data_IF_186153634241
#
_entry.id   IF_186153634241
#
_cell.length_a   1.000
_cell.length_b   1.000
_cell.length_c   1.000
_cell.angle_alpha   90.00
_cell.angle_beta   90.00
_cell.angle_gamma   90.00
#
_symmetry.space_group_name_H-M   'P 1'
#
loop_
_entity.id
_entity.type
_entity.pdbx_description
1 polymer ?
#
# COMPACT_ATOMS: atom_id res chain seq x y z
N UNK A 1 2.93 17.64 18.53
CA UNK A 1 2.11 16.21 18.30
C UNK A 1 1.80 15.47 17.11
N UNK A 2 2.17 14.40 17.27
CA UNK A 2 2.33 13.84 15.78
C UNK A 2 0.91 13.50 15.00
N UNK A 3 0.83 14.40 13.90
CA UNK A 3 -0.34 14.08 13.22
C UNK A 3 -0.32 12.50 12.76
N UNK A 4 0.12 11.69 12.83
CA UNK A 4 0.02 10.94 12.04
C UNK A 4 -0.94 9.85 13.20
N UNK A 5 -1.92 8.81 11.96
CA UNK A 5 -2.42 8.05 12.94
C UNK A 5 -1.94 7.30 13.93
N UNK A 6 -2.68 6.26 14.42
CA UNK A 6 -2.27 5.85 15.36
C UNK A 6 -2.93 4.22 15.02
N UNK A 7 -2.13 3.25 15.63
CA UNK A 7 -3.28 2.01 15.45
C UNK A 7 -2.64 0.93 14.69
N UNK A 8 -2.87 -0.39 15.11
CA UNK A 8 -2.00 -1.14 14.29
C UNK A 8 -2.52 -2.30 13.05
N UNK A 9 -3.73 -1.55 12.96
CA UNK A 9 -4.50 -2.30 11.19
C UNK A 9 -3.91 -1.98 10.08
N UNK A 10 -3.89 -3.40 9.06
CA UNK A 10 -3.00 -3.02 8.29
C UNK A 10 -3.88 -3.18 7.19
N UNK A 11 -4.20 -1.87 5.82
CA UNK A 11 -4.85 -2.44 4.95
C UNK A 11 -4.08 -2.59 3.76
N UNK A 12 -4.95 -2.88 2.05
CA UNK A 12 -3.81 -3.16 1.14
C UNK A 12 -5.17 -3.33 0.08
N UNK A 13 -4.54 -2.09 -0.66
CA UNK A 13 -5.43 -2.24 -2.26
C UNK A 13 -4.71 -2.28 -3.11
N UNK A 14 -4.87 -3.51 -4.17
CA UNK A 14 -3.90 -4.19 -5.04
C UNK A 14 -4.61 -3.55 -6.23
N UNK A 15 -4.14 -3.41 -7.48
CA UNK A 15 -4.97 -2.29 -8.61
C UNK A 15 -3.94 -2.69 -10.23
N UNK A 16 -4.80 -3.27 -10.75
CA UNK A 16 -3.59 -3.54 -12.17
C UNK A 16 -3.23 -1.99 -12.53
N UNK A 17 -2.11 -1.12 -12.72
CA UNK A 17 -2.00 -0.50 -12.89
C UNK A 17 -1.62 0.78 -12.07
N UNK A 18 -0.97 1.69 -12.80
CA UNK A 18 -0.55 2.90 -11.10
C UNK A 18 -1.36 4.32 -11.46
N UNK A 19 -2.30 4.59 -12.19
CA UNK A 19 -3.25 5.43 -12.58
C UNK A 19 -4.49 4.84 -11.51
N UNK A 20 -4.83 3.65 -11.54
CA UNK A 20 -6.03 3.00 -10.27
C UNK A 20 -5.37 2.82 -9.06
N UNK A 21 -4.25 2.88 -8.69
CA UNK A 21 -3.04 3.03 -7.56
C UNK A 21 -3.00 4.48 -6.99
N UNK A 22 -2.99 5.46 -7.63
CA UNK A 22 -3.33 6.89 -7.61
C UNK A 22 -4.58 7.11 -7.04
N UNK A 23 -5.59 6.73 -7.63
CA UNK A 23 -6.75 7.19 -7.63
C UNK A 23 -7.34 6.67 -6.30
N UNK A 24 -6.63 4.89 -5.84
CA UNK A 24 -7.06 4.83 -4.95
C UNK A 24 -6.40 5.25 -3.71
N UNK A 25 -4.93 5.52 -3.69
CA UNK A 25 -4.38 6.30 -2.52
C UNK A 25 -5.09 7.40 -2.42
N UNK A 26 -5.36 8.70 -3.31
CA UNK A 26 -5.79 9.60 -3.02
C UNK A 26 -7.18 9.36 -2.17
N UNK A 27 -8.27 8.39 -2.93
CA UNK A 27 -9.54 8.12 -2.19
C UNK A 27 -9.31 7.94 -0.65
N UNK A 28 -8.43 7.06 -0.56
CA UNK A 28 -7.98 6.21 0.98
C UNK A 28 -7.79 7.76 2.00
N UNK A 29 -6.38 8.57 1.63
CA UNK A 29 -6.39 9.46 2.31
C UNK A 29 -6.97 10.56 2.68
N UNK A 30 -7.62 11.12 1.97
CA UNK A 30 -9.57 11.90 2.02
C UNK A 30 -10.37 11.23 2.29
N UNK A 31 -10.74 10.10 2.65
CA UNK A 31 -11.70 9.46 3.33
C UNK A 31 -11.71 8.89 4.56
N UNK A 32 -10.39 8.62 5.23
CA UNK A 32 -10.17 8.19 6.49
C UNK A 32 -8.53 8.50 7.17
N UNK A 33 -8.43 8.63 8.23
CA UNK A 33 -7.04 8.90 8.99
C UNK A 33 -6.21 7.71 8.74
N UNK A 34 -5.35 7.38 7.99
CA UNK A 34 -4.84 6.29 7.42
C UNK A 34 -3.31 7.16 7.14
N UNK A 35 -1.96 6.25 7.20
CA UNK A 35 -0.70 6.19 6.73
C UNK A 35 -0.75 5.54 5.64
N UNK A 36 -0.17 5.72 4.28
CA UNK A 36 0.20 4.94 3.67
C UNK A 36 1.87 4.89 3.66
N UNK A 37 1.96 3.75 3.75
CA UNK A 37 3.33 2.87 4.19
C UNK A 37 4.17 3.13 3.53
N UNK A 38 3.01 2.29 2.55
CA UNK A 38 4.67 2.47 0.73
C UNK A 38 3.81 1.41 0.33
N UNK A 39 4.01 1.55 -1.14
CA UNK A 39 3.21 1.05 -2.19
C UNK A 39 4.25 0.05 -2.78
N UNK A 40 3.93 -0.69 -3.63
CA UNK A 40 5.11 -2.12 -4.59
C UNK A 40 4.52 -2.39 -5.76
N UNK A 41 5.30 -2.05 -6.65
CA UNK A 41 5.20 -2.49 -8.19
C UNK A 41 6.14 -3.52 -8.75
N UNK A 42 4.73 -4.49 -9.04
CA UNK A 42 5.07 -5.89 -9.03
C UNK A 42 5.15 -6.48 -10.26
N UNK A 43 6.03 -7.27 -10.87
CA UNK A 43 5.60 -7.65 -12.34
C UNK A 43 4.03 -7.67 -12.83
N UNK A 44 3.57 -7.41 -13.64
CA UNK A 44 2.86 -7.72 -14.88
C UNK A 44 1.88 -6.09 -14.43
N UNK A 45 2.23 -5.09 -13.60
CA UNK A 45 1.93 -4.12 -13.27
C UNK A 45 0.95 -3.77 -12.59
N UNK A 46 0.83 -5.07 -11.66
CA UNK A 46 -0.06 -4.75 -10.37
C UNK A 46 1.10 -3.92 -8.98
N UNK A 47 -0.10 -3.27 -8.49
CA UNK A 47 0.99 -2.46 -7.51
C UNK A 47 -0.16 -2.26 -6.35
N UNK A 48 0.38 -2.36 -5.34
CA UNK A 48 -0.55 -2.80 -3.72
C UNK A 48 -0.35 -1.29 -2.97
N UNK A 49 -0.92 -1.23 -2.73
CA UNK A 49 -0.68 0.49 -1.56
C UNK A 49 -1.31 -0.25 -0.06
N UNK A 50 0.17 0.01 0.64
CA UNK A 50 -0.32 -0.34 2.01
C UNK A 50 -0.37 0.59 3.05
N UNK A 51 -1.89 0.43 3.69
CA UNK A 51 -1.74 1.74 4.69
C UNK A 51 -2.01 0.88 5.97
N UNK A 52 -2.13 2.09 7.26
CA UNK A 52 -1.73 1.78 8.47
C UNK A 52 -2.67 2.67 9.03
N UNK A 53 -3.58 2.54 9.98
CA UNK A 53 -4.29 3.08 11.36
C UNK A 53 -5.31 2.03 11.89
N UNK A 54 -6.20 3.06 12.32
CA UNK A 54 -6.86 2.76 13.48
C UNK A 54 -7.79 1.24 12.74
N UNK A 55 -8.42 0.46 13.29
CA UNK A 55 -9.31 -0.48 12.54
C UNK A 55 -10.07 0.18 11.61
N UNK A 56 -11.02 0.87 12.14
CA UNK A 56 -12.40 1.42 12.07
C UNK A 56 -11.79 2.46 10.46
N UNK A 57 -10.38 3.30 10.91
CA UNK A 57 -10.17 4.04 9.76
C UNK A 57 -9.80 3.03 8.44
N UNK A 58 -8.95 2.14 8.92
CA UNK A 58 -8.53 1.14 7.92
C UNK A 58 -9.56 0.35 6.86
N UNK A 59 -10.48 0.26 7.47
CA UNK A 59 -11.92 -0.63 7.23
C UNK A 59 -12.01 0.44 5.69
N UNK A 60 -12.65 1.62 6.64
CA UNK A 60 -13.04 3.17 5.60
C UNK A 60 -12.53 2.95 4.52
N UNK A 61 -10.86 3.25 4.91
CA UNK A 61 -9.96 3.49 3.60
C UNK A 61 -9.95 2.35 2.62
N UNK A 62 -10.14 1.56 2.92
CA UNK A 62 -10.12 0.35 1.97
C UNK A 62 -10.99 0.30 1.22
N UNK A 63 -11.80 0.03 2.05
CA UNK A 63 -13.41 0.42 1.09
C UNK A 63 -13.65 1.40 0.08
N UNK A 64 -13.33 3.23 0.90
CA UNK A 64 -13.20 4.06 -0.39
C UNK A 64 -12.25 3.76 -1.87
N UNK A 65 -10.90 2.86 -1.21
CA UNK A 65 -10.08 3.09 -1.96
C UNK A 65 -10.06 2.24 -3.23
N UNK A 66 -10.59 0.95 -3.11
CA UNK A 66 -11.23 -0.38 -3.43
C UNK A 66 -12.85 0.53 -4.19
N UNK A 67 -13.48 1.00 -4.16
CA UNK A 67 -14.71 1.76 -4.84
C UNK A 67 -13.69 2.88 -5.60
N UNK A 68 -12.68 3.41 -5.27
CA UNK A 68 -11.90 4.49 -6.66
C UNK A 68 -11.16 3.55 -7.54
N UNK A 69 -10.52 2.53 -7.35
CA UNK A 69 -10.08 2.06 -7.89
C UNK A 69 -11.15 0.77 -9.31
N UNK A 70 -12.09 0.22 -8.70
CA UNK A 70 -13.03 -0.54 -9.33
C UNK A 70 -13.64 0.54 -10.76
N UNK A 71 -14.14 1.71 -9.76
CA UNK A 71 -14.45 2.58 -10.77
C UNK A 71 -13.78 2.80 -12.11
N UNK A 72 -12.30 2.62 -11.99
CA UNK A 72 -11.87 2.79 -13.11
C UNK A 72 -11.42 0.92 -13.85
N UNK A 73 -12.19 0.10 -13.35
CA UNK A 73 -12.23 -0.93 -13.84
C UNK A 73 -10.61 -2.12 -13.57
N UNK A 74 -10.10 -1.17 -12.41
CA UNK A 74 -8.84 -1.92 -12.17
C UNK A 74 -8.46 -2.49 -11.11
N UNK A 75 -9.24 -2.38 -10.31
CA UNK A 75 -9.52 -2.93 -8.96
C UNK A 75 -9.04 -4.59 -9.17
N UNK A 76 -8.32 -5.31 -8.17
CA UNK A 76 -7.77 -6.54 -7.89
C UNK A 76 -8.22 -7.01 -6.66
N UNK A 77 -8.05 -6.56 -6.17
CA UNK A 77 -8.60 -6.77 -4.85
C UNK A 77 -8.13 -5.63 -3.34
N UNK A 78 -8.78 -5.47 -2.21
CA UNK A 78 -8.81 -4.92 -1.11
C UNK A 78 -8.68 -5.73 -0.01
N UNK A 79 -7.64 -5.67 0.97
CA UNK A 79 -8.03 -6.87 1.92
C UNK A 79 -7.58 -6.05 3.55
N UNK A 80 -7.91 -6.53 4.54
CA UNK A 80 -7.65 -5.62 6.22
C UNK A 80 -6.88 -6.42 6.65
N UNK A 81 -6.05 -6.47 7.62
CA UNK A 81 -5.24 -7.13 8.56
C UNK A 81 -5.87 -6.57 9.69
N UNK A 82 -6.25 -6.88 10.86
CA UNK A 82 -7.13 -6.39 11.68
C UNK A 82 -5.82 -6.24 12.66
N UNK A 83 -4.96 -7.35 12.93
CA UNK A 83 -3.86 -7.05 14.13
C UNK A 83 -2.83 -7.89 13.65
N UNK A 84 -1.93 -7.03 13.06
CA UNK A 84 -0.94 -8.40 12.24
C UNK A 84 0.47 -8.94 13.49
N UNK A 85 0.68 -9.82 13.38
CA UNK A 85 1.24 -10.33 14.06
C UNK A 85 2.96 -9.71 14.10
N UNK A 86 3.78 -9.71 15.10
CA UNK A 86 5.23 -8.93 14.84
C UNK A 86 5.93 -9.27 13.52
N UNK A 87 5.73 -10.92 13.72
CA UNK A 87 6.15 -11.16 12.22
C UNK A 87 6.07 -10.92 11.10
N UNK A 88 4.85 -10.50 10.83
CA UNK A 88 4.53 -10.06 9.25
C UNK A 88 4.66 -8.79 9.67
N UNK A 89 4.85 -7.98 10.95
CA UNK A 89 5.03 -6.47 10.91
C UNK A 89 6.80 -6.49 9.96
N UNK A 90 7.13 -7.17 10.94
CA UNK A 90 9.08 -7.40 10.31
C UNK A 90 8.92 -7.31 9.22
N UNK A 91 9.00 -8.45 8.37
CA UNK A 91 8.92 -8.58 7.04
C UNK A 91 7.50 -7.47 6.01
N UNK A 92 6.72 -7.21 6.31
CA UNK A 92 6.12 -6.11 5.51
C UNK A 92 6.64 -4.59 5.47
N UNK A 93 7.31 -4.35 6.63
CA UNK A 93 7.79 -3.27 7.09
C UNK A 93 8.93 -3.06 7.06
N UNK A 94 9.97 -3.83 6.69
CA UNK A 94 11.38 -3.66 7.15
C UNK A 94 11.56 -3.21 5.46
N UNK A 95 12.59 -2.05 5.79
CA UNK A 95 13.00 -2.04 4.41
C UNK A 95 13.78 -2.51 3.17
N UNK A 96 13.39 -2.52 2.25
CA UNK A 96 13.70 -3.67 1.20
C UNK A 96 15.18 -2.70 0.75
N UNK A 97 15.98 -3.70 0.84
CA UNK A 97 17.05 -2.88 0.54
C UNK A 97 17.73 -3.11 -0.57
N UNK A 98 18.31 -3.26 -0.49
CA UNK A 98 18.60 -3.60 -1.52
C UNK A 98 18.74 -4.22 -2.44
N UNK A 99 18.63 -5.48 -2.71
CA UNK A 99 19.25 -5.36 -2.98
C UNK A 99 18.47 -4.81 -4.58
N UNK A 100 17.90 -4.65 -4.56
CA UNK A 100 17.04 -3.31 -4.99
C UNK A 100 18.63 -2.88 -5.61
N UNK A 101 18.86 -2.38 -4.80
CA UNK A 101 20.11 -1.88 -5.40
C UNK A 101 20.90 -2.37 -5.85
N UNK A 102 20.75 -3.25 -5.86
CA UNK A 102 21.95 -3.57 -6.61
C UNK A 102 21.62 -3.83 -7.65
N UNK A 103 21.69 -4.30 -8.03
CA UNK A 103 21.11 -3.83 -8.80
C UNK A 103 21.33 -3.43 -9.71
N UNK A 104 21.33 -3.27 -8.94
CA UNK A 104 21.97 -2.66 -9.79
C UNK A 104 22.31 -1.78 -10.62
N UNK A 105 22.45 -2.28 -10.19
CA UNK A 105 23.00 -1.57 -10.83
C UNK A 105 23.24 -1.75 -11.67
N UNK A 106 23.88 -2.08 -11.33
CA UNK A 106 24.13 -2.20 -11.99
C UNK A 106 23.85 -1.74 -13.26
N UNK A 107 24.16 -1.90 -12.96
CA UNK A 107 24.39 -2.17 -13.42
C UNK A 107 24.05 -1.58 -14.06
N UNK A 108 24.55 -1.41 -14.26
CA UNK A 108 24.96 -1.42 -14.82
C UNK A 108 25.01 -0.58 -15.64
N UNK A 109 25.53 -0.98 -15.64
CA UNK A 109 25.90 -0.18 -15.95
C UNK A 109 25.94 -0.07 -16.71
N UNK A 110 26.65 -0.19 -16.90
CA UNK A 110 26.78 -0.12 -17.87
C UNK A 110 27.16 0.02 -18.52
N UNK A 111 27.28 0.35 -18.99
CA UNK A 111 27.56 0.11 -20.01
C UNK A 111 27.44 0.47 -20.79
#
# INVERSE_FOLDING_TARGET
MDPRPTGRSLGLVETHGFVAAVEAADAMTKTARVTILRYEVTRGALVTILIRGELAEVEAAVAAGSAAAAAIGDLRRGHVIPSPSPEIESVLLTRRTAPQSASRGRRHSAP
#
